data_IF_374335617960
#
_entry.id   IF_374335617960
#
_cell.length_a   1.000
_cell.length_b   1.000
_cell.length_c   1.000
_cell.angle_alpha   90.00
_cell.angle_beta   90.00
_cell.angle_gamma   90.00
#
_symmetry.space_group_name_H-M   'P 1'
#
loop_
_entity.id
_entity.type
_entity.pdbx_description
1 polymer ?
#
# COMPACT_ATOMS: atom_id res chain seq x y z
N UNK A 1 5.47 -12.42 14.72
CA UNK A 1 4.23 -12.04 14.20
C UNK A 1 3.52 -10.74 14.78
N UNK A 2 3.58 -9.71 13.69
CA UNK A 2 3.24 -8.40 14.20
C UNK A 2 1.15 -8.39 13.80
N UNK A 3 0.63 -7.53 14.17
CA UNK A 3 -0.65 -7.54 13.73
C UNK A 3 -0.68 -5.67 13.45
N UNK A 4 -0.73 -5.76 12.11
CA UNK A 4 -0.88 -4.07 11.32
C UNK A 4 -1.97 -3.87 10.96
N UNK A 5 -2.23 -2.59 11.26
CA UNK A 5 -3.30 -1.88 11.11
C UNK A 5 -2.71 -0.53 9.80
N UNK A 6 -3.77 -1.07 8.84
CA UNK A 6 -3.30 0.35 7.55
C UNK A 6 -4.63 1.47 8.03
N UNK A 7 -3.81 2.93 7.58
CA UNK A 7 -4.67 3.83 8.28
C UNK A 7 -4.43 4.80 6.88
N UNK A 8 -5.39 4.84 5.64
CA UNK A 8 -4.75 5.84 4.44
C UNK A 8 -5.70 7.07 5.29
N UNK A 9 -4.63 7.77 4.69
CA UNK A 9 -5.16 9.50 4.55
C UNK A 9 -5.82 10.27 3.61
N UNK A 10 -6.26 11.07 3.27
CA UNK A 10 -6.97 11.49 2.34
C UNK A 10 -6.26 11.66 1.05
N UNK A 11 -6.47 10.65 -0.11
CA UNK A 11 -5.65 10.61 -1.16
C UNK A 11 -6.04 11.95 -2.26
N UNK A 12 -4.71 12.05 -1.98
CA UNK A 12 -4.53 12.90 -3.19
C UNK A 12 -4.46 12.33 -5.12
N UNK A 13 -4.37 13.24 -5.61
CA UNK A 13 -4.10 13.01 -7.62
C UNK A 13 -3.46 11.95 -7.86
N UNK A 14 -2.22 11.74 -7.33
CA UNK A 14 -0.96 10.83 -7.49
C UNK A 14 -0.60 10.42 -6.30
N UNK A 15 -0.85 10.44 -5.26
CA UNK A 15 -0.31 9.33 -4.21
C UNK A 15 -1.55 9.34 -3.19
N UNK A 16 -1.04 8.32 -2.30
CA UNK A 16 -1.81 8.22 -1.42
C UNK A 16 -0.89 8.16 -0.03
N UNK A 17 -0.77 8.61 1.45
CA UNK A 17 -0.23 8.58 2.52
C UNK A 17 -0.89 7.13 2.89
N UNK A 18 0.02 6.48 3.90
CA UNK A 18 -1.06 5.49 4.82
C UNK A 18 -0.21 5.30 6.28
N UNK A 19 -0.30 5.58 6.95
CA UNK A 19 -0.22 5.68 8.00
C UNK A 19 -0.28 3.88 8.84
N UNK A 20 0.93 3.49 9.35
CA UNK A 20 0.47 2.12 9.72
C UNK A 20 1.23 1.96 11.28
N UNK A 21 0.33 1.02 11.74
CA UNK A 21 0.27 0.94 13.33
C UNK A 21 0.18 -0.64 13.54
N UNK A 22 0.99 -0.64 14.25
CA UNK A 22 1.28 -2.24 15.29
C UNK A 22 -0.13 -2.24 16.48
N UNK A 23 -0.49 -3.38 16.32
CA UNK A 23 -1.85 -3.65 17.48
C UNK A 23 -1.60 -4.63 17.92
N UNK A 24 -0.53 -5.67 17.89
CA UNK A 24 -0.30 -6.93 18.62
C UNK A 24 -0.95 -6.91 19.87
N UNK A 25 -0.27 -5.53 20.42
CA UNK A 25 -0.80 -5.47 22.16
C UNK A 25 -2.26 -4.90 22.51
N UNK A 26 -2.99 -5.10 21.33
CA UNK A 26 -4.08 -4.61 21.56
C UNK A 26 -3.97 -2.59 21.87
N UNK A 27 -3.17 -2.01 21.76
CA UNK A 27 -2.69 -0.92 21.60
C UNK A 27 -2.27 -0.52 20.44
N UNK A 28 -2.87 1.01 19.62
CA UNK A 28 -2.20 1.60 18.60
C UNK A 28 -0.84 1.67 18.16
N UNK A 29 0.11 1.31 18.51
CA UNK A 29 1.84 1.94 17.90
C UNK A 29 2.03 2.66 16.65
N UNK A 30 1.93 3.21 16.58
CA UNK A 30 2.18 4.03 15.30
C UNK A 30 3.72 3.68 15.08
N UNK A 31 4.08 2.99 14.00
CA UNK A 31 5.44 2.40 13.57
C UNK A 31 6.41 3.33 12.07
N UNK A 32 5.23 3.61 11.41
CA UNK A 32 5.73 4.33 10.44
C UNK A 32 4.73 4.95 9.14
N UNK A 33 5.00 6.11 8.37
CA UNK A 33 4.13 6.42 7.31
C UNK A 33 4.47 5.82 6.28
N UNK A 34 3.86 5.17 4.97
CA UNK A 34 4.22 5.19 3.93
C UNK A 34 3.76 5.71 2.71
N UNK A 35 4.21 6.68 1.76
CA UNK A 35 3.85 7.25 0.13
C UNK A 35 4.06 6.00 -0.73
N UNK A 36 2.44 6.16 -1.26
CA UNK A 36 1.96 5.25 -2.15
C UNK A 36 1.64 6.23 -3.44
N UNK A 37 2.46 5.94 -4.43
CA UNK A 37 2.45 6.61 -5.29
C UNK A 37 1.81 6.18 -6.86
N UNK A 38 1.05 6.79 -7.44
CA UNK A 38 0.49 6.37 -8.32
C UNK A 38 0.41 7.44 -9.54
N UNK A 39 1.62 8.04 -9.58
CA UNK A 39 0.97 9.04 -10.73
C UNK A 39 0.81 8.10 -12.12
N UNK A 40 0.80 8.75 -13.04
CA UNK A 40 0.38 8.52 -14.85
C UNK A 40 2.18 7.54 -15.43
N UNK A 41 2.94 8.19 -14.80
CA UNK A 41 4.69 8.39 -15.10
C UNK A 41 4.94 6.62 -14.32
N UNK A 42 4.63 6.76 -13.15
CA UNK A 42 4.71 5.81 -12.59
C UNK A 42 3.79 4.34 -13.16
N UNK A 43 2.77 4.74 -13.11
CA UNK A 43 1.78 3.55 -13.63
C UNK A 43 2.72 2.82 -15.32
N UNK A 44 2.67 4.19 -15.76
CA UNK A 44 3.78 3.93 -17.12
C UNK A 44 4.87 2.44 -17.23
N UNK A 45 5.56 3.30 -15.86
CA UNK A 45 6.91 2.56 -16.16
C UNK A 45 6.60 1.31 -15.31
N UNK A 46 5.61 0.53 -14.31
CA UNK A 46 4.78 -0.90 -14.49
C UNK A 46 4.57 -1.18 -15.44
N UNK A 47 3.60 -0.75 -16.35
CA UNK A 47 3.23 -1.39 -17.31
C UNK A 47 4.30 -1.27 -18.24
N UNK A 48 5.66 -1.73 -18.19
CA UNK A 48 6.52 -1.81 -19.38
C UNK A 48 7.14 -3.16 -18.71
N UNK A 49 6.86 -3.62 -17.94
CA UNK A 49 7.07 -5.05 -17.63
C UNK A 49 5.76 -5.80 -17.25
N UNK A 50 4.48 -5.51 -17.19
CA UNK A 50 3.14 -5.87 -17.26
C UNK A 50 1.94 -5.59 -17.84
N UNK A 51 1.01 -5.88 -18.33
CA UNK A 51 0.04 -5.99 -19.21
C UNK A 51 -0.87 -6.05 -18.84
N UNK A 52 -1.27 -5.92 -17.48
CA UNK A 52 -2.56 -6.00 -16.98
C UNK A 52 -3.21 -5.03 -15.56
N UNK A 53 -4.53 -4.76 -15.76
CA UNK A 53 -4.19 -3.76 -14.37
C UNK A 53 -4.52 -4.53 -12.99
N UNK A 54 -4.82 -5.96 -13.04
CA UNK A 54 -4.32 -7.36 -12.01
C UNK A 54 -3.01 -7.04 -11.58
N UNK A 55 -2.26 -7.24 -12.73
CA UNK A 55 -0.95 -7.48 -12.86
C UNK A 55 -0.02 -6.15 -12.11
N UNK A 56 -0.37 -4.88 -12.25
CA UNK A 56 -0.72 -3.50 -11.30
C UNK A 56 -0.61 -4.04 -10.12
N UNK A 57 -2.01 -4.39 -9.67
CA UNK A 57 -2.45 -3.97 -8.29
C UNK A 57 -1.31 -4.96 -7.46
N UNK A 58 -1.31 -6.70 -8.16
CA UNK A 58 -0.39 -7.17 -7.77
C UNK A 58 1.29 -6.24 -7.47
N UNK A 59 1.92 -5.98 -7.89
CA UNK A 59 3.09 -4.99 -7.91
C UNK A 59 3.31 -4.34 -6.52
N UNK A 60 1.99 -3.39 -6.85
CA UNK A 60 1.57 -2.64 -5.69
C UNK A 60 1.75 -3.59 -4.57
N UNK A 61 0.61 -4.74 -4.18
CA UNK A 61 0.56 -5.40 -3.21
C UNK A 61 1.76 -5.55 -2.58
N UNK A 62 2.78 -6.54 -3.54
CA UNK A 62 3.97 -7.11 -3.06
C UNK A 62 4.88 -5.68 -2.88
N UNK A 63 5.26 -4.49 -3.50
CA UNK A 63 5.74 -3.46 -2.70
C UNK A 63 5.52 -2.69 -1.38
N UNK A 64 3.91 -2.53 -1.31
CA UNK A 64 3.39 -2.47 -0.08
C UNK A 64 4.83 -3.77 1.27
N UNK A 65 4.29 -5.01 0.51
CA UNK A 65 4.31 -5.89 1.63
C UNK A 65 6.29 -5.63 1.76
N UNK A 66 6.89 -5.27 1.34
CA UNK A 66 8.78 -5.39 0.66
C UNK A 66 8.77 -4.05 1.93
N UNK A 67 7.89 -3.00 1.60
CA UNK A 67 7.97 -1.64 2.57
C UNK A 67 7.81 -2.05 4.05
N UNK A 68 6.68 -2.18 4.25
CA UNK A 68 6.39 -2.93 5.44
C UNK A 68 7.05 -3.49 6.30
N UNK A 69 7.80 -4.82 5.49
CA UNK A 69 8.72 -6.05 6.19
C UNK A 69 10.09 -5.24 6.38
N UNK A 70 10.48 -4.02 5.46
CA UNK A 70 11.61 -3.37 5.86
C UNK A 70 11.26 -2.11 7.35
N UNK A 71 10.16 -1.39 6.95
CA UNK A 71 10.12 -1.02 8.44
C UNK A 71 9.82 -1.55 10.16
N UNK A 72 9.43 -2.98 10.02
CA UNK A 72 9.16 -3.50 10.97
C UNK A 72 9.96 -4.72 11.53
N UNK A 73 10.87 -4.69 10.70
CA UNK A 73 12.08 -5.91 10.51
C UNK A 73 11.75 -7.20 11.19
N UNK A 74 10.16 -7.49 11.02
CA UNK A 74 9.80 -8.98 11.98
C UNK A 74 8.71 -9.58 10.96
N UNK A 75 7.88 -10.67 10.90
CA UNK A 75 6.83 -10.97 10.27
C UNK A 75 5.47 -10.50 10.39
N UNK A 76 4.54 -10.35 9.47
CA UNK A 76 3.31 -9.46 9.66
C UNK A 76 2.22 -9.58 9.01
N UNK A 77 1.04 -9.77 9.66
CA UNK A 77 -0.05 -9.68 9.06
C UNK A 77 -0.78 -7.98 9.14
N UNK A 78 -1.56 -8.29 8.16
CA UNK A 78 -2.45 -6.82 7.98
C UNK A 78 -3.80 -7.15 8.53
N UNK A 79 -4.05 -6.73 9.48
CA UNK A 79 -5.80 -7.47 10.20
C UNK A 79 -6.59 -6.40 9.98
N UNK A 80 -6.28 -4.87 9.57
CA UNK A 80 -7.48 -3.97 9.03
C UNK A 80 -6.71 -2.46 8.19
N UNK A 81 -6.93 -2.55 7.09
CA UNK A 81 -7.68 -1.14 6.65
C UNK A 81 -6.72 -1.57 5.24
N UNK A 82 -5.76 -2.83 4.92
CA UNK A 82 -5.11 -3.14 3.12
C UNK A 82 -6.19 -2.95 2.47
N UNK A 83 -7.46 -3.48 2.08
CA UNK A 83 -8.31 -3.70 1.09
C UNK A 83 -8.92 -2.27 0.93
N UNK A 84 -9.11 -0.91 1.91
CA UNK A 84 -9.28 0.54 1.63
C UNK A 84 -7.95 0.31 0.70
N UNK A 85 -6.82 0.40 1.15
CA UNK A 85 -5.75 1.35 0.42
C UNK A 85 -5.52 0.10 -0.79
N UNK A 86 -5.76 -0.77 -1.00
CA UNK A 86 -5.86 -1.47 -2.46
C UNK A 86 -6.96 -1.03 -3.14
N UNK A 87 -8.24 -0.68 -2.99
CA UNK A 87 -9.37 -0.11 -3.22
C UNK A 87 -9.03 1.15 -4.26
N UNK A 88 -7.99 2.27 -3.36
CA UNK A 88 -7.61 3.49 -3.43
C UNK A 88 -7.14 3.45 -4.82
N UNK A 89 -5.66 2.42 -4.82
CA UNK A 89 -4.51 2.27 -5.32
C UNK A 89 -6.00 2.26 -7.01
N UNK A 90 -6.59 0.91 -6.78
CA UNK A 90 -7.36 0.58 -8.23
C UNK A 90 -8.33 1.59 -8.33
N UNK A 91 -8.71 2.47 -7.83
CA UNK A 91 -9.73 3.78 -8.41
C UNK A 91 -8.66 4.86 -9.47
N UNK A 92 -7.47 4.55 -8.31
CA UNK A 92 -6.69 5.51 -9.22
C UNK A 92 -5.54 5.35 -10.48
N UNK A 93 -5.22 4.05 -10.33
CA UNK A 93 -4.74 3.16 -11.66
C UNK A 93 -5.47 3.02 -12.87
N UNK A 94 -7.41 2.91 -12.48
CA UNK A 94 -7.90 2.71 -13.72
C UNK A 94 -8.09 3.12 -14.95
N UNK A 95 -7.85 4.73 -14.99
CA UNK A 95 -8.00 5.25 -15.70
C UNK A 95 -6.52 5.24 -17.12
N UNK A 96 -5.94 4.37 -16.40
CA UNK A 96 -4.38 4.32 -17.23
C UNK A 96 -4.45 2.94 -18.07
N UNK A 97 -5.70 1.97 -17.47
CA UNK A 97 -5.37 0.63 -18.32
C UNK A 97 -7.06 0.60 -18.92
#
# INVERSE_FOLDING_TARGET
>A
MRKIKMVPDAPFHNNCDVTVYDVTDGNEKRRCRINIEYAEVDVRQIKQSISTKEEALDSYKNWINDLIKYNIHDDWECVEGYDRVLKIIDEKITPYF
#
